data_IF_074922499393
#
_entry.id   IF_074922499393
#
_cell.length_a   1.000
_cell.length_b   1.000
_cell.length_c   1.000
_cell.angle_alpha   90.00
_cell.angle_beta   90.00
_cell.angle_gamma   90.00
#
_symmetry.space_group_name_H-M   'P 1'
#
loop_
_entity.id
_entity.type
_entity.pdbx_description
1 polymer ?
#
# COMPACT_ATOMS: atom_id res chain seq x y z
N UNK A 1 15.25 6.70 -6.15
CA UNK A 1 14.84 7.20 -4.49
C UNK A 1 16.04 7.63 -3.59
N UNK A 2 17.00 6.77 -3.19
CA UNK A 2 17.87 7.00 -2.43
C UNK A 2 18.78 8.34 -2.65
N UNK A 3 19.08 8.61 -4.04
CA UNK A 3 19.30 10.20 -4.21
C UNK A 3 18.61 11.59 -4.23
N UNK A 4 17.42 10.78 -3.95
CA UNK A 4 16.65 12.36 -4.19
C UNK A 4 15.90 12.54 -2.89
N UNK A 5 15.95 11.73 -1.85
CA UNK A 5 16.23 11.78 -0.49
C UNK A 5 17.08 12.53 0.11
N UNK A 6 17.80 12.36 -0.23
CA UNK A 6 19.40 13.17 -0.29
C UNK A 6 19.76 14.05 -0.61
N UNK A 7 19.32 14.82 -1.89
CA UNK A 7 19.21 15.88 -2.36
C UNK A 7 18.01 16.85 -1.23
N UNK A 8 16.81 16.41 -1.36
CA UNK A 8 15.96 16.73 -0.40
C UNK A 8 16.04 17.21 0.85
N UNK A 9 16.94 16.14 1.44
CA UNK A 9 17.48 16.78 3.23
C UNK A 9 18.14 17.66 3.13
N UNK A 10 19.01 17.83 1.79
CA UNK A 10 20.04 18.89 1.57
C UNK A 10 19.67 20.23 1.28
N UNK A 11 18.92 20.13 0.36
CA UNK A 11 18.21 21.32 -0.09
C UNK A 11 17.14 22.02 1.17
N UNK A 12 16.80 21.27 1.95
CA UNK A 12 16.16 21.38 3.29
C UNK A 12 16.76 21.75 4.11
N UNK A 13 18.07 21.15 5.02
CA UNK A 13 18.72 21.75 5.99
C UNK A 13 19.47 23.36 5.51
N UNK A 14 20.03 23.10 4.34
CA UNK A 14 20.46 24.54 3.61
C UNK A 14 18.97 25.76 3.53
N UNK A 15 18.72 25.29 3.06
CA UNK A 15 16.85 26.40 3.26
C UNK A 15 16.85 26.32 4.49
N UNK A 16 16.85 26.10 5.77
CA UNK A 16 16.62 26.28 7.35
C UNK A 16 17.86 27.61 7.63
N UNK A 17 18.90 26.70 7.48
CA UNK A 17 20.20 27.47 7.87
C UNK A 17 19.95 28.44 7.21
N UNK A 18 20.25 28.83 5.86
CA UNK A 18 20.34 30.17 5.43
C UNK A 18 18.70 31.18 5.61
N UNK A 19 17.70 30.35 5.78
CA UNK A 19 16.64 30.99 6.01
C UNK A 19 16.77 31.90 7.47
N UNK A 20 17.22 30.89 9.00
CA UNK A 20 17.61 31.88 9.75
C UNK A 20 18.89 32.74 9.98
N UNK A 21 19.65 32.73 8.83
CA UNK A 21 20.61 33.72 8.74
C UNK A 21 20.30 35.05 8.30
N UNK A 22 18.73 34.89 7.28
CA UNK A 22 18.45 35.61 6.60
C UNK A 22 17.62 36.39 7.33
N UNK A 23 16.65 35.89 8.66
CA UNK A 23 15.78 36.69 9.26
C UNK A 23 16.74 37.24 10.32
N UNK A 24 17.48 36.38 11.29
CA UNK A 24 18.77 37.10 12.19
C UNK A 24 20.14 37.21 12.26
N UNK A 25 20.77 37.05 11.09
CA UNK A 25 22.37 37.57 10.75
C UNK A 25 22.17 38.74 9.67
N UNK A 26 21.31 38.76 8.84
CA UNK A 26 21.60 39.25 7.71
C UNK A 26 21.57 41.11 7.73
N UNK A 27 20.12 40.40 8.50
CA UNK A 27 20.22 42.84 8.68
C UNK A 27 21.19 43.32 9.31
N UNK A 28 22.38 42.87 10.30
CA UNK A 28 23.37 43.14 11.16
C UNK A 28 24.50 43.11 10.22
N UNK A 29 24.35 42.12 9.86
CA UNK A 29 25.43 41.96 8.69
C UNK A 29 25.50 43.00 7.37
N UNK A 30 24.69 43.05 7.18
CA UNK A 30 24.47 44.13 5.78
C UNK A 30 24.41 45.86 6.44
N UNK A 31 24.16 46.37 7.82
CA UNK A 31 24.17 47.53 8.42
C UNK A 31 25.58 47.54 8.82
N UNK A 32 26.55 46.26 8.99
CA UNK A 32 28.11 46.84 9.72
C UNK A 32 28.84 46.91 8.14
N UNK A 33 28.08 46.53 7.02
CA UNK A 33 28.68 46.27 5.80
C UNK A 33 28.39 47.41 5.07
N UNK A 34 27.65 48.60 5.62
CA UNK A 34 27.60 50.41 5.08
C UNK A 34 26.58 50.25 4.77
N UNK A 35 25.64 49.36 3.98
CA UNK A 35 24.71 49.67 3.45
C UNK A 35 23.05 50.48 4.11
N UNK A 36 23.05 51.57 3.20
CA UNK A 36 21.69 51.95 3.57
C UNK A 36 20.32 51.13 3.90
N UNK A 37 19.39 51.85 4.85
CA UNK A 37 18.29 51.09 5.57
C UNK A 37 17.46 50.72 4.07
N UNK A 38 17.44 51.84 3.08
CA UNK A 38 16.83 51.23 1.72
C UNK A 38 17.11 49.68 1.34
N UNK A 39 18.41 49.91 1.09
CA UNK A 39 19.05 48.86 0.03
C UNK A 39 19.59 47.29 1.16
N UNK A 40 19.15 47.52 2.18
CA UNK A 40 18.90 46.60 3.66
C UNK A 40 17.90 45.91 3.09
N UNK A 41 17.00 46.36 3.37
CA UNK A 41 15.58 46.68 3.36
C UNK A 41 15.02 45.32 1.38
N UNK A 42 16.12 46.13 0.42
CA UNK A 42 16.10 44.92 -0.87
C UNK A 42 16.16 44.38 -0.85
N UNK A 43 17.76 43.68 0.09
CA UNK A 43 18.59 42.85 -0.27
C UNK A 43 17.86 41.55 0.74
N UNK A 44 17.48 42.51 1.63
CA UNK A 44 16.63 41.30 2.99
C UNK A 44 15.12 40.54 1.72
N UNK A 45 14.98 41.08 1.28
CA UNK A 45 13.21 40.77 0.42
C UNK A 45 14.23 39.58 -0.63
N UNK A 46 15.56 40.20 -1.14
CA UNK A 46 15.54 39.13 -2.11
C UNK A 46 15.90 37.75 -1.65
N UNK A 47 16.84 38.39 -0.48
CA UNK A 47 17.33 37.07 0.18
C UNK A 47 15.92 36.07 0.37
N UNK A 48 15.03 36.52 1.11
CA UNK A 48 13.94 36.14 2.11
C UNK A 48 12.77 35.34 0.55
N UNK A 49 13.16 35.87 -0.79
CA UNK A 49 12.83 35.50 -2.03
C UNK A 49 13.39 34.04 -2.22
N UNK A 50 14.36 34.15 -2.10
CA UNK A 50 15.38 32.92 -2.35
C UNK A 50 15.43 32.16 -1.36
N UNK A 51 15.07 31.90 -0.08
CA UNK A 51 14.93 30.95 1.06
C UNK A 51 13.31 30.43 0.75
N UNK A 52 12.56 31.13 0.43
CA UNK A 52 11.54 30.93 -0.29
C UNK A 52 11.10 29.56 -1.31
N UNK A 53 11.35 29.85 -2.27
CA UNK A 53 11.89 29.61 -3.60
C UNK A 53 12.94 28.00 -3.11
N UNK A 54 14.02 28.17 -2.44
CA UNK A 54 14.41 27.03 -1.94
C UNK A 54 13.46 25.57 -1.23
N UNK A 55 13.06 26.34 -0.30
CA UNK A 55 12.54 25.18 0.73
C UNK A 55 11.52 24.59 -0.06
N UNK A 56 10.46 25.44 -0.80
CA UNK A 56 9.40 24.97 -2.16
C UNK A 56 9.99 23.87 -2.83
N UNK A 57 11.20 24.57 -3.24
CA UNK A 57 12.45 23.18 -4.30
C UNK A 57 12.48 22.09 -3.24
N UNK A 58 12.91 21.66 -1.84
CA UNK A 58 13.02 20.97 -1.43
C UNK A 58 11.91 20.14 -0.60
N UNK A 59 10.78 20.58 -0.28
CA UNK A 59 9.37 20.00 -0.51
C UNK A 59 9.15 19.22 -1.82
N UNK A 60 9.12 20.30 -2.53
CA UNK A 60 8.59 19.62 -3.89
C UNK A 60 9.69 17.89 -4.31
N UNK A 61 10.67 18.60 -4.23
CA UNK A 61 11.87 17.07 -4.32
C UNK A 61 11.39 16.22 -3.34
N UNK A 62 11.19 16.23 -2.31
CA UNK A 62 10.86 15.35 -1.15
C UNK A 62 9.84 14.80 -1.38
N UNK A 63 8.34 15.20 -1.53
CA UNK A 63 7.23 14.81 -2.20
C UNK A 63 7.22 13.90 -3.43
N UNK A 64 8.45 13.88 -4.30
CA UNK A 64 8.63 13.08 -5.55
C UNK A 64 9.33 11.75 -5.16
N UNK A 65 10.40 12.34 -4.07
CA UNK A 65 11.00 11.24 -3.81
C UNK A 65 10.39 10.09 -2.89
N UNK A 66 9.36 10.89 -2.40
CA UNK A 66 8.09 9.85 -1.71
C UNK A 66 6.81 8.84 -2.62
N UNK A 67 6.80 9.72 -3.37
CA UNK A 67 5.52 9.34 -4.49
C UNK A 67 5.61 9.73 -5.52
N UNK A 68 6.76 9.89 -6.15
CA UNK A 68 6.54 9.93 -7.47
C UNK A 68 7.03 9.22 -8.08
N UNK A 69 6.26 8.52 -9.69
CA UNK A 69 6.43 7.37 -10.24
C UNK A 69 6.74 7.69 -11.31
N UNK A 70 7.84 6.90 -12.39
CA UNK A 70 8.57 7.30 -13.80
C UNK A 70 9.04 8.51 -14.32
N UNK A 71 9.44 8.84 -15.45
CA UNK A 71 10.69 9.16 -16.16
C UNK A 71 10.30 11.01 -15.81
N UNK A 72 8.72 11.28 -15.55
CA UNK A 72 8.24 12.67 -15.52
C UNK A 72 8.29 13.22 -14.53
N UNK A 73 8.52 12.46 -13.62
CA UNK A 73 8.68 13.05 -12.39
C UNK A 73 10.16 12.87 -11.56
N UNK A 74 10.88 12.25 -12.16
CA UNK A 74 12.35 12.00 -11.96
C UNK A 74 13.00 13.24 -12.81
N UNK A 75 12.15 13.54 -14.10
CA UNK A 75 12.62 14.88 -14.71
C UNK A 75 12.09 15.96 -13.68
N UNK A 76 11.18 16.35 -13.11
CA UNK A 76 11.10 17.36 -12.34
C UNK A 76 11.27 17.61 -11.10
N UNK A 77 12.17 16.58 -10.39
CA UNK A 77 12.82 16.58 -9.64
C UNK A 77 14.28 17.38 -9.71
N UNK A 78 14.68 16.96 -10.84
CA UNK A 78 15.86 17.29 -11.42
C UNK A 78 15.95 18.83 -12.03
N UNK A 79 15.19 19.06 -12.04
CA UNK A 79 14.42 20.78 -13.13
C UNK A 79 14.40 21.39 -11.47
N UNK A 80 14.10 21.25 -10.26
CA UNK A 80 13.80 21.65 -9.53
C UNK A 80 15.32 21.42 -8.34
N UNK A 81 15.97 20.70 -8.58
CA UNK A 81 16.77 21.21 -7.91
C UNK A 81 17.86 21.89 -8.65
N UNK A 82 18.14 21.97 -9.68
CA UNK A 82 18.73 22.75 -10.54
C UNK A 82 17.95 24.39 -10.58
N UNK A 83 17.02 24.38 -10.69
CA UNK A 83 15.84 25.71 -10.36
C UNK A 83 16.75 26.03 -9.11
N UNK A 84 16.87 25.36 -8.25
CA UNK A 84 16.88 25.99 -6.62
C UNK A 84 18.07 26.56 -6.60
N UNK A 85 19.60 25.83 -6.86
CA UNK A 85 20.35 25.84 -6.97
C UNK A 85 21.01 27.06 -7.88
N UNK A 86 20.49 27.24 -9.17
CA UNK A 86 20.32 28.50 -10.03
C UNK A 86 19.72 29.69 -9.53
N UNK A 87 18.34 29.63 -9.48
CA UNK A 87 17.55 30.86 -9.14
C UNK A 87 18.09 31.23 -7.45
N UNK A 88 17.96 30.38 -6.60
CA UNK A 88 18.13 30.73 -5.27
C UNK A 88 19.35 31.12 -4.72
N UNK A 89 20.31 30.07 -5.52
CA UNK A 89 21.91 30.69 -5.31
C UNK A 89 22.26 32.12 -5.96
N UNK A 90 21.75 32.09 -7.47
CA UNK A 90 21.96 33.09 -7.68
C UNK A 90 21.36 34.89 -6.91
N UNK A 91 19.94 34.64 -6.23
CA UNK A 91 19.21 35.38 -5.55
C UNK A 91 19.95 35.98 -4.46
N UNK A 92 20.86 34.44 -3.40
CA UNK A 92 21.50 35.05 -2.13
C UNK A 92 22.73 35.49 -2.33
N UNK A 93 23.87 35.53 -3.59
CA UNK A 93 24.67 35.85 -4.06
C UNK A 93 24.32 37.78 -4.49
N UNK A 94 23.47 37.76 -4.68
CA UNK A 94 22.74 39.05 -5.15
C UNK A 94 22.41 39.74 -3.86
N UNK A 95 21.98 39.42 -3.41
CA UNK A 95 21.83 39.91 -1.88
C UNK A 95 22.70 40.18 -0.97
N UNK A 96 23.79 39.65 -0.91
CA UNK A 96 25.33 39.45 -0.01
C UNK A 96 26.15 39.95 -0.84
N UNK A 97 26.44 40.13 -2.37
CA UNK A 97 27.85 40.61 -3.39
C UNK A 97 27.26 41.72 -3.52
N UNK A 98 27.75 42.73 -3.27
CA UNK A 98 28.03 43.89 -4.45
C UNK A 98 28.29 43.54 -5.74
N UNK A 99 28.17 44.95 -6.36
CA UNK A 99 28.52 44.65 -7.99
C UNK A 99 28.20 43.93 -9.00
N UNK A 100 27.55 42.96 -8.60
CA UNK A 100 27.46 41.10 -9.44
C UNK A 100 25.79 41.68 -10.03
N UNK A 101 25.38 42.52 -10.28
CA UNK A 101 23.79 42.88 -11.13
C UNK A 101 23.45 42.23 -12.31
N UNK A 102 25.08 41.99 -12.76
CA UNK A 102 24.74 41.32 -14.18
C UNK A 102 23.77 39.86 -13.58
N UNK A 103 24.29 39.39 -12.73
CA UNK A 103 24.00 37.84 -12.41
C UNK A 103 22.16 37.82 -12.01
N UNK A 104 21.66 39.01 -12.08
CA UNK A 104 20.14 39.23 -12.47
C UNK A 104 19.69 38.85 -13.55
N UNK A 105 20.37 38.56 -14.72
CA UNK A 105 19.77 38.51 -15.91
C UNK A 105 20.12 36.47 -16.36
N UNK A 106 20.34 36.31 -14.81
CA UNK A 106 20.60 34.82 -15.16
C UNK A 106 19.78 33.63 -14.54
N UNK A 107 18.96 34.84 -13.19
CA UNK A 107 18.44 34.65 -12.53
C UNK A 107 17.09 33.87 -12.80
N UNK A 108 16.50 34.44 -14.66
CA UNK A 108 15.40 33.93 -15.01
C UNK A 108 15.41 32.24 -15.43
N UNK A 109 16.82 32.20 -15.67
CA UNK A 109 17.35 30.75 -15.94
C UNK A 109 16.72 29.75 -15.30
N UNK A 110 17.05 29.78 -13.95
CA UNK A 110 16.78 29.35 -12.77
C UNK A 110 15.19 29.03 -12.80
N UNK A 111 14.33 30.22 -12.59
CA UNK A 111 12.95 30.36 -12.50
C UNK A 111 12.15 29.51 -13.65
N UNK A 112 12.75 29.58 -14.48
CA UNK A 112 12.52 28.72 -15.96
C UNK A 112 12.07 27.21 -15.67
N UNK A 113 13.85 26.82 -15.08
CA UNK A 113 13.99 25.37 -14.49
C UNK A 113 12.36 25.00 -13.41
N UNK A 114 12.23 25.94 -12.46
CA UNK A 114 11.55 25.59 -11.36
C UNK A 114 10.13 25.55 -11.99
N UNK A 115 9.95 26.51 -12.87
CA UNK A 115 8.10 26.27 -13.88
C UNK A 115 8.27 24.92 -14.51
N UNK A 116 8.88 24.75 -15.03
CA UNK A 116 9.50 23.26 -16.21
C UNK A 116 9.09 21.85 -14.80
N UNK A 117 9.31 22.13 -14.01
CA UNK A 117 9.59 21.05 -12.84
C UNK A 117 8.11 20.64 -12.36
N UNK A 118 7.53 21.85 -12.26
CA UNK A 118 6.04 21.67 -12.04
C UNK A 118 4.83 21.59 -13.54
N UNK A 119 5.08 21.97 -14.85
CA UNK A 119 5.03 21.32 -16.00
C UNK A 119 5.16 19.54 -16.15
N UNK A 120 6.27 19.41 -15.38
CA UNK A 120 6.06 17.60 -15.37
C UNK A 120 5.43 17.11 -14.86
N UNK A 121 5.25 17.97 -13.39
CA UNK A 121 3.83 17.05 -12.77
C UNK A 121 3.00 17.44 -13.17
N UNK A 122 2.50 18.13 -13.60
CA UNK A 122 0.99 18.23 -15.09
C UNK A 122 1.06 17.10 -15.64
N UNK A 123 2.11 16.97 -16.49
CA UNK A 123 2.40 16.36 -17.53
C UNK A 123 2.42 14.61 -17.01
N UNK A 124 3.25 14.42 -15.75
CA UNK A 124 2.93 13.40 -15.39
C UNK A 124 1.50 12.88 -14.96
N UNK A 125 0.45 13.67 -14.09
CA UNK A 125 -1.26 13.81 -13.97
C UNK A 125 -1.66 13.40 -15.13
N UNK A 126 -1.54 14.46 -16.51
CA UNK A 126 -2.00 13.89 -17.25
C UNK A 126 -1.80 11.98 -17.61
N UNK A 127 -0.77 12.09 -18.39
CA UNK A 127 -0.57 10.42 -18.46
C UNK A 127 -1.10 9.59 -17.94
N UNK A 128 -1.51 9.99 -16.24
CA UNK A 128 -1.68 8.93 -15.25
C UNK A 128 -3.38 8.74 -15.75
N UNK A 129 -4.11 9.95 -16.45
CA UNK A 129 -5.75 9.86 -16.90
C UNK A 129 -5.64 9.21 -18.15
N UNK A 130 -4.64 9.02 -18.86
CA UNK A 130 -4.55 8.69 -20.14
C UNK A 130 -3.95 6.76 -19.84
N UNK A 131 -4.98 5.81 -19.60
CA UNK A 131 -4.97 4.79 -19.70
C UNK A 131 -5.05 3.96 -18.20
N UNK A 132 -5.59 3.78 -17.62
CA UNK A 132 -6.07 1.85 -17.56
C UNK A 132 -7.04 1.28 -18.26
N UNK A 133 -6.55 0.07 -19.42
CA UNK A 133 -7.56 -0.50 -19.87
C UNK A 133 -8.51 -0.76 -18.69
N UNK A 134 -9.49 -0.59 -18.63
CA UNK A 134 -10.88 -0.77 -17.59
C UNK A 134 -10.70 -2.77 -17.57
N UNK A 135 -10.78 -3.15 -18.86
CA UNK A 135 -10.37 -4.62 -18.68
C UNK A 135 -9.59 -5.25 -17.74
N UNK A 136 -8.86 -5.48 -16.87
CA UNK A 136 -7.92 -6.04 -16.19
C UNK A 136 -7.80 -6.31 -15.16
N UNK A 137 -8.66 -5.16 -14.40
CA UNK A 137 -9.05 -4.90 -13.07
C UNK A 137 -10.10 -5.72 -12.46
N UNK A 138 -11.28 -5.01 -13.73
CA UNK A 138 -12.50 -5.40 -13.38
C UNK A 138 -12.69 -7.06 -13.89
N UNK A 139 -12.31 -7.44 -15.04
CA UNK A 139 -12.48 -8.80 -15.30
C UNK A 139 -11.57 -10.04 -14.31
N UNK A 140 -10.26 -9.40 -13.86
CA UNK A 140 -9.99 -10.10 -12.71
C UNK A 140 -10.42 -10.48 -11.69
N UNK A 141 -11.35 -9.49 -11.12
CA UNK A 141 -12.21 -9.62 -9.61
C UNK A 141 -13.45 -10.25 -10.32
N UNK A 142 -13.84 -10.06 -11.26
CA UNK A 142 -15.18 -10.48 -11.86
C UNK A 142 -14.98 -12.27 -12.34
N UNK A 143 -13.66 -12.51 -12.60
CA UNK A 143 -13.36 -14.11 -12.59
C UNK A 143 -12.70 -14.42 -10.81
N UNK A 144 -12.70 -13.75 -10.40
CA UNK A 144 -12.29 -14.33 -8.80
C UNK A 144 -13.38 -14.45 -8.16
N UNK A 145 -14.60 -13.26 -8.73
CA UNK A 145 -16.22 -13.56 -8.03
C UNK A 145 -17.00 -15.04 -8.53
N UNK A 146 -16.83 -15.29 -10.17
CA UNK A 146 -16.99 -16.74 -10.60
C UNK A 146 -16.32 -17.84 -10.06
N UNK A 147 -14.67 -17.51 -9.69
CA UNK A 147 -14.06 -18.63 -9.30
C UNK A 147 -14.47 -18.86 -7.79
N UNK A 148 -14.76 -18.12 -7.04
CA UNK A 148 -15.22 -18.25 -5.62
C UNK A 148 -16.58 -18.88 -5.93
N UNK A 149 -17.63 -18.43 -6.31
CA UNK A 149 -19.18 -18.99 -6.48
C UNK A 149 -18.75 -20.13 -6.99
N UNK A 150 -17.76 -20.70 -7.66
CA UNK A 150 -17.70 -22.12 -8.50
C UNK A 150 -17.39 -22.86 -6.87
N UNK A 151 -15.95 -22.25 -6.30
CA UNK A 151 -15.70 -23.55 -4.98
C UNK A 151 -16.11 -23.24 -4.05
N UNK A 152 -17.36 -22.30 -3.83
CA UNK A 152 -18.44 -22.53 -2.89
C UNK A 152 -19.68 -23.67 -3.20
N UNK A 153 -20.60 -23.72 -4.69
CA UNK A 153 -20.83 -24.66 -5.07
C UNK A 153 -20.50 -26.38 -4.56
N UNK A 154 -19.41 -25.93 -5.16
CA UNK A 154 -18.70 -27.50 -5.25
C UNK A 154 -18.34 -27.93 -3.91
N UNK A 155 -18.04 -27.08 -2.73
CA UNK A 155 -17.64 -27.15 -1.27
C UNK A 155 -19.09 -27.69 -0.77
N UNK A 156 -20.50 -27.17 -0.70
CA UNK A 156 -21.30 -27.62 -0.81
C UNK A 156 -22.27 -28.93 -1.04
N UNK A 157 -21.56 -29.19 -2.48
CA UNK A 157 -21.75 -30.38 -2.73
C UNK A 157 -21.21 -31.90 -2.39
N UNK A 158 -19.65 -31.18 -1.71
CA UNK A 158 -19.18 -32.36 -1.26
C UNK A 158 -19.82 -32.80 0.31
N UNK A 159 -20.39 -31.68 1.00
CA UNK A 159 -20.92 -31.26 2.18
C UNK A 159 -22.07 -32.47 1.58
N UNK A 160 -22.97 -32.08 0.81
CA UNK A 160 -24.02 -32.97 0.63
C UNK A 160 -23.93 -34.50 0.35
N UNK A 161 -22.76 -34.53 -0.27
CA UNK A 161 -22.21 -36.05 -0.85
C UNK A 161 -21.75 -36.93 0.65
N UNK A 162 -20.96 -35.85 1.58
CA UNK A 162 -20.46 -36.83 2.71
C UNK A 162 -21.61 -37.02 3.62
N UNK A 163 -23.15 -35.89 3.50
CA UNK A 163 -23.87 -36.14 4.68
C UNK A 163 -24.69 -37.40 4.30
N UNK A 164 -24.77 -37.64 2.86
CA UNK A 164 -25.72 -38.76 2.36
C UNK A 164 -24.68 -40.17 2.82
N UNK A 165 -23.81 -40.15 2.30
CA UNK A 165 -22.80 -41.57 2.74
C UNK A 165 -22.50 -41.53 4.48
N UNK A 166 -22.45 -40.77 5.05
CA UNK A 166 -22.92 -40.70 6.41
C UNK A 166 -24.00 -41.51 6.89
N UNK A 167 -24.96 -40.86 6.22
CA UNK A 167 -26.69 -41.48 6.65
C UNK A 167 -26.60 -42.80 6.17
N UNK A 168 -25.82 -43.60 5.21
CA UNK A 168 -26.19 -44.84 4.41
C UNK A 168 -24.93 -45.32 5.66
N UNK A 169 -24.11 -45.35 5.44
CA UNK A 169 -23.18 -45.57 6.77
C UNK A 169 -24.02 -46.22 8.05
N UNK A 170 -24.52 -45.14 8.68
CA UNK A 170 -25.31 -45.02 9.81
C UNK A 170 -26.77 -46.17 9.63
N UNK A 171 -27.37 -46.62 8.79
CA UNK A 171 -28.20 -47.17 8.89
C UNK A 171 -27.75 -48.53 8.59
N UNK A 172 -26.72 -48.84 7.61
CA UNK A 172 -25.67 -49.99 7.53
C UNK A 172 -25.21 -50.67 9.59
N UNK A 173 -25.06 -49.80 10.07
CA UNK A 173 -24.54 -50.33 11.62
C UNK A 173 -26.10 -50.40 12.65
N UNK A 174 -27.16 -50.00 12.34
CA UNK A 174 -28.50 -50.00 12.30
C UNK A 174 -29.32 -51.26 12.42
N UNK A 175 -28.92 -51.43 11.07
CA UNK A 175 -29.23 -52.68 10.52
C UNK A 175 -28.60 -53.92 10.65
N UNK A 176 -27.20 -54.23 11.25
CA UNK A 176 -26.32 -55.11 11.43
C UNK A 176 -26.74 -54.93 13.10
N UNK A 177 -26.98 -54.23 13.46
CA UNK A 177 -27.49 -54.51 15.27
C UNK A 177 -29.00 -54.97 15.51
N UNK A 178 -29.91 -54.66 14.48
CA UNK A 178 -30.72 -55.38 14.37
C UNK A 178 -30.69 -56.77 14.02
N UNK A 179 -29.82 -56.76 13.53
CA UNK A 179 -29.39 -58.44 12.68
C UNK A 179 -29.01 -59.43 14.46
N UNK A 180 -28.14 -58.33 15.29
CA UNK A 180 -27.58 -59.16 16.02
C UNK A 180 -28.49 -59.41 17.18
N UNK A 181 -28.88 -58.13 17.57
CA UNK A 181 -30.53 -58.59 18.82
C UNK A 181 -31.47 -59.58 18.05
N UNK A 182 -31.55 -59.78 17.03
CA UNK A 182 -32.86 -60.90 16.13
C UNK A 182 -31.87 -62.87 16.50
N UNK A 183 -30.42 -62.62 16.08
CA UNK A 183 -30.15 -63.91 16.40
C UNK A 183 -29.78 -63.91 17.84
N UNK A 184 -29.23 -63.20 18.94
CA UNK A 184 -29.39 -63.30 20.26
C UNK A 184 -30.67 -63.86 21.14
N UNK A 185 -31.83 -63.26 19.92
CA UNK A 185 -33.30 -63.37 20.63
C UNK A 185 -33.50 -64.90 20.07
N UNK A 186 -33.22 -65.27 18.99
CA UNK A 186 -33.21 -66.49 18.69
C UNK A 186 -32.21 -67.72 19.19
N UNK A 187 -31.07 -67.65 19.69
CA UNK A 187 -30.51 -68.18 20.70
C UNK A 187 -31.09 -68.51 21.90
N UNK A 188 -31.53 -67.39 22.14
CA UNK A 188 -32.44 -67.31 23.61
C UNK A 188 -33.50 -68.28 23.60
N UNK A 189 -34.38 -68.02 22.33
CA UNK A 189 -35.63 -68.81 22.51
C UNK A 189 -35.24 -70.63 22.28
N UNK A 190 -33.89 -70.96 21.50
CA UNK A 190 -33.32 -72.48 21.57
C UNK A 190 -32.69 -72.96 22.60
N UNK A 191 -32.44 -71.85 23.56
CA UNK A 191 -31.77 -72.63 24.69
C UNK A 191 -33.29 -72.45 25.96
N UNK A 192 -34.41 -71.76 25.93
CA UNK A 192 -35.38 -72.35 26.63
C UNK A 192 -35.94 -73.54 25.99
N UNK A 193 -35.97 -73.96 24.59
CA UNK A 193 -36.84 -75.00 24.34
C UNK A 193 -35.37 -76.04 24.91
N UNK A 194 -34.28 -76.15 24.44
CA UNK A 194 -33.65 -77.12 24.54
C UNK A 194 -34.03 -77.48 26.09
N UNK A 195 -33.97 -76.65 27.51
CA UNK A 195 -34.19 -77.01 29.03
C UNK A 195 -35.50 -77.35 28.63
N UNK A 196 -37.02 -76.89 28.29
CA UNK A 196 -38.09 -77.50 28.28
C UNK A 196 -38.20 -78.78 27.68
N UNK A 197 -37.14 -79.22 26.47
CA UNK A 197 -36.85 -80.65 26.56
C UNK A 197 -36.03 -82.06 27.53
N UNK A 198 -35.04 -81.23 28.00
CA UNK A 198 -34.67 -81.79 29.40
C UNK A 198 -35.35 -81.99 30.52
N UNK A 199 -36.12 -81.27 31.00
CA UNK A 199 -37.65 -80.80 31.88
C UNK A 199 -38.81 -81.95 31.83
N UNK A 200 -38.67 -82.74 30.75
CA UNK A 200 -39.50 -84.01 30.33
C UNK A 200 -39.63 -84.96 30.20
N UNK A 201 -39.14 -85.69 31.19
CA UNK A 201 -39.02 -87.26 31.83
C UNK A 201 -39.91 -88.17 30.55
N UNK A 202 -39.66 -88.76 29.62
CA UNK A 202 -39.96 -90.02 29.10
C UNK A 202 -41.38 -90.57 29.68
N UNK A 203 -42.45 -89.42 28.77
CA UNK A 203 -43.66 -90.59 29.02
C UNK A 203 -44.05 -91.61 27.76
N UNK A 204 -42.91 -92.83 28.39
CA UNK A 204 -43.29 -93.86 26.97
C UNK A 204 -45.23 -94.03 27.29
N UNK A 205 -45.56 -94.37 25.84
CA UNK A 205 -46.87 -94.69 25.89
C UNK A 205 -46.84 -96.13 26.54
N UNK A 206 -48.20 -96.26 26.71
CA UNK A 206 -49.19 -97.33 27.18
C UNK A 206 -48.87 -98.89 26.31
N UNK A 207 -48.29 -99.47 26.07
CA UNK A 207 -48.03 -100.60 25.78
C UNK A 207 -49.26 -101.63 25.80
N UNK A 208 -50.25 -101.69 24.58
CA UNK A 208 -50.89 -102.62 23.98
C UNK A 208 -50.58 -102.94 22.94
#
# INVERSE_FOLDING_TARGET
>A
MKPLMIAAGLLGATGVALGAFGAHGLPGWLAEAGYNSEEVARRLDTFTTATRYHLHAALAVLAVALLGRGKATDWAAKLWCAGAVIFCGLCYALAIVDGMRWLGAIVPVGGVALIAGWAMIVAAGCRCCEKPSGDSRAERLEQEQVRLEELLSHQQKLLADLNEALTDTRSGVDETARQQLAIEQTVKRLVDLQQAAEDHPDERPPHY
#
